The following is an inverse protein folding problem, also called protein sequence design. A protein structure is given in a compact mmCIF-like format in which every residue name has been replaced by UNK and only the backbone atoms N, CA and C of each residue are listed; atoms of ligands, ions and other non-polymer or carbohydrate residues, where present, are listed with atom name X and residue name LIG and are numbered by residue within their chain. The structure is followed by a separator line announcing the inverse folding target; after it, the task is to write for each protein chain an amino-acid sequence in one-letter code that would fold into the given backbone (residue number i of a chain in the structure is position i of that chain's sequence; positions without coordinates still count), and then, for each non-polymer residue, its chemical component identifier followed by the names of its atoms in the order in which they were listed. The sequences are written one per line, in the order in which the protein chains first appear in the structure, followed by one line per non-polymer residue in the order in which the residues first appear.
data_IF_346678671181
#
_entry.id   IF_346678671181
#
_cell.length_a   1.000
_cell.length_b   1.000
_cell.length_c   1.000
_cell.angle_alpha   90.00
_cell.angle_beta   90.00
_cell.angle_gamma   90.00
#
_symmetry.space_group_name_H-M   'P 1'
#
loop_
_entity.id
_entity.type
_entity.pdbx_description
1 polymer ?
#
# COMPACT_ATOMS: atom_id res chain seq x y z
N UNK A 1 -1.50 -3.43 -18.31
CA UNK A 1 -0.48 -1.62 -17.10
C UNK A 1 -1.68 -1.05 -18.00
N UNK A 2 -2.28 -0.18 -17.15
CA UNK A 2 -3.10 0.86 -17.38
C UNK A 2 -2.30 2.15 -17.16
N UNK A 3 -2.79 3.37 -17.84
CA UNK A 3 -1.79 4.21 -18.25
C UNK A 3 -3.24 5.58 -17.26
N UNK A 4 -2.77 6.34 -16.61
CA UNK A 4 -3.56 7.33 -15.92
C UNK A 4 -3.17 9.04 -16.38
N UNK A 5 -4.05 9.61 -17.33
CA UNK A 5 -3.96 11.27 -18.21
C UNK A 5 -4.40 12.21 -17.16
N UNK A 6 -3.65 13.25 -16.89
CA UNK A 6 -3.77 14.13 -16.99
C UNK A 6 -4.13 14.96 -17.72
N UNK A 7 -5.61 15.60 -17.91
CA UNK A 7 -5.86 16.42 -18.86
C UNK A 7 -5.96 17.80 -18.20
N UNK A 8 -5.96 18.71 -19.31
CA UNK A 8 -6.31 20.33 -18.84
C UNK A 8 -7.78 20.63 -19.07
N UNK A 9 -8.35 21.74 -18.84
CA UNK A 9 -9.55 21.59 -18.70
C UNK A 9 -9.95 21.80 -20.59
N UNK A 10 -9.09 21.41 -21.23
CA UNK A 10 -9.40 21.35 -22.94
C UNK A 10 -9.20 19.84 -23.53
N UNK A 11 -9.05 19.11 -22.27
CA UNK A 11 -9.00 17.68 -22.75
C UNK A 11 -7.81 17.27 -23.20
N UNK A 12 -6.83 17.93 -23.28
CA UNK A 12 -5.44 17.55 -23.70
C UNK A 12 -4.47 17.19 -22.49
N UNK A 13 -3.84 15.74 -22.87
CA UNK A 13 -2.87 15.15 -21.75
C UNK A 13 -1.63 15.33 -22.11
N UNK A 14 -1.87 16.06 -20.72
CA UNK A 14 -0.12 16.58 -20.56
C UNK A 14 0.68 15.66 -19.93
N UNK A 15 -0.07 15.01 -18.94
CA UNK A 15 0.90 14.00 -17.72
C UNK A 15 0.11 12.68 -18.03
N UNK A 16 1.40 11.32 -18.43
CA UNK A 16 0.89 10.26 -18.14
C UNK A 16 1.76 9.33 -17.34
N UNK A 17 0.70 8.95 -15.81
CA UNK A 17 1.25 7.87 -14.95
C UNK A 17 0.74 6.92 -15.66
N UNK A 18 1.78 5.70 -15.16
CA UNK A 18 2.06 4.35 -15.30
C UNK A 18 2.33 3.54 -14.13
N UNK A 19 1.76 2.46 -13.85
CA UNK A 19 2.11 1.52 -13.44
C UNK A 19 3.03 0.50 -13.76
N UNK A 20 4.31 0.31 -13.67
CA UNK A 20 5.30 -0.49 -14.92
C UNK A 20 6.20 -1.65 -13.03
N UNK A 21 5.89 -2.85 -13.64
CA UNK A 21 6.72 -3.86 -12.86
C UNK A 21 6.34 -3.39 -11.56
N UNK A 22 5.50 -2.75 -11.03
CA UNK A 22 4.75 -2.29 -9.45
C UNK A 22 5.41 -1.10 -8.77
N UNK A 23 6.21 -0.52 -9.83
CA UNK A 23 6.18 0.95 -9.65
C UNK A 23 5.82 1.63 -10.34
N UNK A 24 5.13 2.89 -9.64
CA UNK A 24 4.46 4.08 -10.55
C UNK A 24 5.79 5.28 -10.50
N UNK A 25 5.41 5.44 -12.09
CA UNK A 25 6.31 6.58 -12.98
C UNK A 25 5.43 7.36 -13.96
N UNK A 26 6.05 8.72 -13.94
CA UNK A 26 5.55 9.51 -15.13
C UNK A 26 6.18 9.12 -16.26
N UNK A 27 5.66 8.44 -17.07
CA UNK A 27 5.86 8.03 -18.07
C UNK A 27 5.71 9.52 -19.39
N UNK A 28 5.10 10.06 -19.19
CA UNK A 28 4.90 11.12 -20.64
C UNK A 28 4.93 12.53 -19.54
N UNK A 29 5.35 13.46 -20.05
CA UNK A 29 5.03 15.01 -19.55
C UNK A 29 6.56 15.31 -18.37
N UNK A 30 6.87 16.85 -17.99
CA UNK A 30 7.61 17.00 -17.67
C UNK A 30 6.62 17.89 -16.08
N UNK A 31 7.35 17.25 -14.50
CA UNK A 31 6.72 18.15 -13.77
C UNK A 31 8.34 17.82 -12.89
N UNK A 32 8.47 19.49 -12.03
CA UNK A 32 9.22 19.73 -11.01
C UNK A 32 9.08 18.07 -9.93
N UNK A 33 10.26 18.03 -9.27
CA UNK A 33 9.91 16.99 -8.66
C UNK A 33 9.20 16.40 -7.69
N UNK A 34 8.98 17.59 -6.80
CA UNK A 34 8.13 17.59 -5.43
C UNK A 34 6.46 17.20 -6.19
N UNK A 35 6.32 18.21 -7.09
CA UNK A 35 4.98 17.89 -7.62
C UNK A 35 4.67 16.28 -8.29
N UNK A 36 5.95 15.80 -9.04
CA UNK A 36 5.86 14.39 -9.93
C UNK A 36 5.57 13.67 -8.36
N UNK A 37 6.17 13.60 -7.05
CA UNK A 37 6.27 13.23 -5.98
C UNK A 37 5.28 12.66 -5.49
N UNK A 38 4.08 13.60 -5.23
CA UNK A 38 2.81 13.97 -4.53
C UNK A 38 2.02 13.09 -5.17
N UNK A 39 2.23 13.46 -6.97
CA UNK A 39 1.02 12.85 -7.61
C UNK A 39 1.09 11.51 -7.75
N UNK A 40 2.49 10.62 -7.54
CA UNK A 40 2.68 9.28 -7.20
C UNK A 40 2.43 8.78 -5.77
N UNK A 41 2.57 9.83 -4.90
CA UNK A 41 1.88 9.29 -3.92
C UNK A 41 0.21 9.00 -3.63
N UNK A 42 -0.26 10.40 -4.29
CA UNK A 42 -1.48 10.29 -4.67
C UNK A 42 -1.98 8.96 -5.21
N UNK A 43 -1.28 8.89 -6.38
CA UNK A 43 -1.62 7.22 -7.03
C UNK A 43 -1.26 5.92 -6.68
N UNK A 44 -0.81 5.96 -5.69
CA UNK A 44 -0.18 4.99 -4.93
C UNK A 44 -1.34 4.37 -3.67
N UNK A 45 -1.69 5.27 -3.18
CA UNK A 45 -3.06 5.24 -2.06
C UNK A 45 -3.90 5.15 -2.36
N UNK A 46 -4.27 5.98 -3.70
CA UNK A 46 -5.59 5.77 -4.10
C UNK A 46 -6.22 4.38 -4.83
N UNK A 47 -5.29 3.68 -5.55
CA UNK A 47 -5.41 2.26 -6.30
C UNK A 47 -4.41 1.09 -6.13
N UNK A 48 -3.56 1.58 -5.42
CA UNK A 48 -2.68 -0.06 -4.35
C UNK A 48 -3.53 0.01 -3.38
N UNK A 49 -4.70 -0.96 -3.36
CA UNK A 49 -5.81 -1.62 -2.40
C UNK A 49 -5.30 -2.20 -1.33
N UNK A 50 -3.87 -2.75 -1.40
CA UNK A 50 -3.20 -3.32 -0.52
C UNK A 50 -1.82 -2.75 0.48
N UNK A 51 -1.61 -1.38 -0.18
CA UNK A 51 -1.13 0.08 0.77
C UNK A 51 -2.17 0.79 1.25
N UNK A 52 -1.94 0.41 2.92
CA UNK A 52 -2.85 1.16 3.74
C UNK A 52 -2.48 2.72 3.83
N UNK A 53 -1.10 2.56 4.00
CA UNK A 53 -0.57 4.16 3.89
C UNK A 53 1.04 4.25 3.47
N UNK A 54 1.26 5.46 3.43
CA UNK A 54 3.16 5.60 2.91
C UNK A 54 3.67 6.88 3.71
N UNK A 55 4.90 7.10 3.73
CA UNK A 55 5.14 8.01 4.60
C UNK A 55 6.98 7.91 4.31
N UNK A 56 7.62 9.44 4.92
CA UNK A 56 8.88 9.38 4.15
C UNK A 56 9.97 9.57 5.38
N UNK A 57 10.74 9.01 5.66
CA UNK A 57 11.76 9.04 6.63
C UNK A 57 13.28 8.95 5.52
N UNK A 58 14.03 10.09 5.99
CA UNK A 58 15.52 10.44 5.71
C UNK A 58 15.26 10.62 4.38
N UNK A 59 13.92 11.75 3.74
CA UNK A 59 13.60 11.84 2.08
C UNK A 59 13.39 10.74 1.43
N UNK A 60 13.28 9.35 2.08
CA UNK A 60 12.88 8.76 1.18
C UNK A 60 11.19 7.52 1.12
N UNK A 61 10.80 8.17 0.10
CA UNK A 61 9.54 6.91 0.04
C UNK A 61 9.50 5.60 0.92
N UNK A 62 8.31 5.87 2.04
CA UNK A 62 8.34 4.26 2.79
C UNK A 62 6.60 3.70 2.08
N UNK A 63 6.27 2.53 1.74
CA UNK A 63 5.41 2.17 0.88
C UNK A 63 4.98 0.97 2.06
N UNK A 64 4.01 1.34 2.53
CA UNK A 64 3.50 -0.50 3.86
C UNK A 64 2.65 -1.01 2.60
N UNK A 65 2.68 -2.08 2.49
CA UNK A 65 1.70 -3.33 2.11
C UNK A 65 1.55 -4.46 2.83
N UNK A 66 0.40 -4.40 2.81
CA UNK A 66 -0.40 -5.46 3.85
C UNK A 66 -0.86 -6.64 3.16
N UNK A 67 -0.71 -7.65 2.56
CA UNK A 67 -0.68 -8.31 1.70
C UNK A 67 -1.48 -9.95 2.69
N UNK A 68 -2.62 -9.72 2.67
CA UNK A 68 -3.41 -10.95 2.39
C UNK A 68 -2.91 -12.49 1.67
N UNK A 69 -2.82 -13.25 3.20
CA UNK A 69 -2.28 -14.19 2.96
C UNK A 69 -3.29 -15.04 3.12
N UNK A 70 -3.02 -16.60 2.97
CA UNK A 70 -4.01 -17.88 3.29
C UNK A 70 -4.18 -18.07 5.06
N UNK A 71 -4.84 -18.76 5.19
CA UNK A 71 -5.21 -18.86 6.52
C UNK A 71 -5.26 -17.82 7.94
N UNK A 72 -6.23 -16.46 7.58
CA UNK A 72 -6.54 -15.33 8.07
C UNK A 72 -5.21 -14.77 8.59
N UNK A 73 -4.29 -15.00 7.59
CA UNK A 73 -2.80 -14.34 7.89
C UNK A 73 -2.59 -13.01 7.06
N UNK A 74 -1.96 -12.12 7.44
CA UNK A 74 -1.58 -10.98 6.57
C UNK A 74 -0.19 -10.52 6.66
N UNK A 75 1.12 -10.56 5.55
CA UNK A 75 2.25 -10.25 5.38
C UNK A 75 2.38 -8.74 5.74
N UNK A 76 3.70 -8.18 6.00
CA UNK A 76 3.58 -6.72 6.25
C UNK A 76 4.88 -5.97 5.83
N UNK A 77 4.77 -5.37 4.43
CA UNK A 77 6.04 -4.98 3.40
C UNK A 77 6.34 -3.46 3.60
N UNK A 78 7.61 -3.18 3.90
CA UNK A 78 7.98 -1.74 3.87
C UNK A 78 9.31 -1.84 2.58
N UNK A 79 8.38 -1.08 1.73
CA UNK A 79 9.08 -1.03 0.19
C UNK A 79 9.71 -2.44 -0.32
N UNK A 80 8.50 -3.77 0.11
CA UNK A 80 9.28 -4.65 -1.02
C UNK A 80 9.99 -5.78 0.37
N UNK A 81 10.55 -5.29 1.47
CA UNK A 81 11.02 -6.08 2.35
C UNK A 81 9.75 -6.49 3.78
N UNK A 82 9.86 -7.69 3.70
CA UNK A 82 9.51 -7.62 5.31
C UNK A 82 9.75 -7.51 6.40
N UNK A 83 8.56 -7.08 7.29
CA UNK A 83 9.00 -6.34 8.34
C UNK A 83 7.83 -6.98 9.63
N UNK A 84 6.87 -7.85 9.08
CA UNK A 84 5.98 -8.65 10.17
C UNK A 84 5.04 -8.90 9.34
N UNK A 85 4.21 -9.85 10.18
CA UNK A 85 2.98 -10.78 10.09
C UNK A 85 1.45 -10.07 11.15
N UNK A 86 -0.01 -10.44 10.57
CA UNK A 86 -0.53 -9.63 11.43
C UNK A 86 -1.37 -11.80 11.27
N UNK A 87 -1.93 -11.86 12.38
CA UNK A 87 -2.66 -13.36 12.28
C UNK A 87 -4.06 -13.18 13.32
N UNK A 88 -4.96 -14.02 12.58
CA UNK A 88 -6.28 -13.91 12.93
C UNK A 88 -6.74 -15.36 13.82
N UNK A 89 -7.18 -15.30 14.78
CA UNK A 89 -6.89 -16.52 15.39
C UNK A 89 -9.13 -16.65 14.90
N UNK A 90 -9.32 -17.91 14.38
CA UNK A 90 -10.86 -18.08 13.55
C UNK A 90 -11.39 -18.25 14.88
N UNK A 91 -11.16 -18.93 16.19
CA UNK A 91 -12.12 -19.29 17.24
C UNK A 91 -12.03 -18.27 18.44
N UNK A 92 -10.65 -17.88 18.36
CA UNK A 92 -11.27 -16.35 19.48
C UNK A 92 -11.67 -15.58 18.86
N UNK A 93 -11.20 -15.00 17.80
CA UNK A 93 -11.52 -13.97 17.09
C UNK A 93 -10.50 -12.72 17.01
N UNK A 94 -9.33 -13.31 17.98
CA UNK A 94 -8.34 -12.79 18.22
C UNK A 94 -7.44 -11.87 17.13
N UNK A 95 -6.98 -10.60 17.17
CA UNK A 95 -6.18 -10.63 16.42
C UNK A 95 -4.57 -10.91 17.24
N UNK A 96 -3.44 -11.41 16.19
CA UNK A 96 -2.34 -11.15 16.76
C UNK A 96 -1.13 -11.20 15.94
N UNK A 97 -0.03 -10.51 15.93
CA UNK A 97 0.92 -9.73 15.78
C UNK A 97 2.56 -9.63 15.85
N UNK A 98 3.38 -9.97 14.97
CA UNK A 98 5.03 -10.08 14.88
C UNK A 98 5.24 -8.73 14.13
N UNK A 99 6.23 -7.75 14.94
CA UNK A 99 6.95 -6.89 14.33
C UNK A 99 8.44 -7.43 14.05
N UNK A 100 9.20 -7.20 12.89
CA UNK A 100 10.94 -7.56 13.09
C UNK A 100 11.29 -6.40 13.95
N UNK A 101 11.89 -6.59 14.71
CA UNK A 101 12.97 -5.69 15.75
C UNK A 101 13.49 -4.35 15.55
N UNK A 102 14.02 -4.23 13.89
CA UNK A 102 14.26 -3.26 13.35
C UNK A 102 13.73 -2.72 12.12
N UNK A 103 12.53 -2.73 12.59
CA UNK A 103 11.32 -2.22 11.68
C UNK A 103 10.81 -0.44 11.47
N UNK A 104 10.47 0.18 10.95
CA UNK A 104 10.39 1.46 11.11
C UNK A 104 8.69 1.37 11.74
N UNK A 105 7.98 0.19 11.99
CA UNK A 105 6.93 0.17 12.57
C UNK A 105 6.92 0.06 13.95
N UNK A 106 5.61 0.96 14.04
CA UNK A 106 5.22 0.56 15.83
C UNK A 106 3.94 -0.10 15.85
N UNK A 107 3.51 -0.29 16.80
CA UNK A 107 2.12 -0.89 17.40
C UNK A 107 1.07 -0.15 16.94
N UNK A 108 1.33 1.11 17.21
CA UNK A 108 -0.14 2.06 16.61
C UNK A 108 -0.27 1.58 15.30
N UNK A 109 0.99 1.69 14.42
CA UNK A 109 0.93 1.06 12.90
C UNK A 109 -0.25 0.37 12.35
N UNK A 110 0.42 -0.88 13.42
CA UNK A 110 0.12 -2.34 13.20
C UNK A 110 -1.31 -2.41 13.84
N UNK A 111 -1.76 -1.54 14.82
CA UNK A 111 -3.42 -1.29 15.65
C UNK A 111 -4.05 -1.21 14.25
N UNK A 112 -3.75 0.59 13.89
CA UNK A 112 -4.32 0.76 12.89
C UNK A 112 -4.52 0.01 11.45
N UNK A 113 -3.85 -0.91 11.13
CA UNK A 113 -3.80 -2.23 9.94
C UNK A 113 -4.82 -3.24 10.31
N UNK A 114 -5.04 -3.46 12.18
CA UNK A 114 -5.77 -4.30 12.29
C UNK A 114 -7.36 -3.54 12.10
N UNK A 115 -7.50 -2.39 12.85
CA UNK A 115 -8.66 -1.75 12.29
C UNK A 115 -9.33 -1.73 10.66
N UNK A 116 -8.68 -1.39 9.74
CA UNK A 116 -8.58 -1.38 8.45
C UNK A 116 -8.77 -2.73 7.84
N UNK A 117 -8.45 -4.20 8.22
CA UNK A 117 -8.93 -5.24 8.27
C UNK A 117 -10.16 -5.85 8.98
N UNK A 118 -10.29 -5.41 10.11
CA UNK A 118 -11.84 -5.37 10.64
C UNK A 118 -12.96 -4.81 9.78
N UNK A 119 -12.83 -3.54 9.51
CA UNK A 119 -13.49 -2.75 8.70
C UNK A 119 -13.98 -3.09 7.30
N UNK A 120 -12.67 -4.14 6.88
CA UNK A 120 -12.64 -4.60 5.37
C UNK A 120 -12.15 -3.56 4.27
N UNK A 121 -11.57 -2.88 4.83
CA UNK A 121 -10.38 -1.76 3.95
C UNK A 121 -9.29 -2.44 3.56
N UNK A 122 -8.90 -3.58 4.02
CA UNK A 122 -7.72 -4.50 3.81
C UNK A 122 -8.43 -5.64 4.09
N UNK A 123 -7.61 -6.76 2.42
CA UNK A 123 -8.89 -7.73 1.73
C UNK A 123 -8.61 -8.83 2.92
N UNK A 124 -9.82 -9.62 2.79
CA UNK A 124 -9.92 -11.13 3.28
C UNK A 124 -9.76 -11.79 2.19
N UNK A 125 -8.71 -12.54 2.44
CA UNK A 125 -8.62 -14.13 1.39
C UNK A 125 -9.59 -14.62 2.06
N UNK A 126 -10.63 -14.93 1.76
CA UNK A 126 -11.63 -15.72 1.78
C UNK A 126 -10.77 -17.20 1.81
N UNK A 127 -10.67 -18.39 2.95
CA UNK A 127 -10.42 -19.65 2.53
C UNK A 127 -11.39 -20.14 1.77
N UNK A 128 -10.89 -20.20 0.32
CA UNK A 128 -11.99 -21.25 -0.88
C UNK A 128 -12.48 -22.47 0.46
N UNK A 129 -13.35 -23.00 0.22
CA UNK A 129 -13.96 -23.76 0.80
C UNK A 129 -13.79 -24.69 -0.28
N UNK A 130 -12.87 -25.68 0.62
CA UNK A 130 -12.85 -27.31 -0.29
C UNK A 130 -13.89 -27.61 -0.72
#
# INVERSE_FOLDING_TARGET
MKDYHLYNKNGLAFYVFRKSQGFWELAYGELADDIKEACIDALILRFDTDVPELFYHHGIRQVIEVRAKKYSLWHIYLNNAYVGSIEHDKYSKAFDYHIEDNSLLTDDHIQKYIGMIQRGELKWIKDDVR
#
